data_IF_870899146031
#
_entry.id   IF_870899146031
#
_cell.length_a   1.000
_cell.length_b   1.000
_cell.length_c   1.000
_cell.angle_alpha   90.00
_cell.angle_beta   90.00
_cell.angle_gamma   90.00
#
_symmetry.space_group_name_H-M   'P 1'
#
loop_
_entity.id
_entity.type
_entity.pdbx_description
1 polymer ?
#
# COMPACT_ATOMS: atom_id res chain seq x y z
N UNK A 1 -9.20 4.13 2.59
CA UNK A 1 -8.17 4.59 1.46
C UNK A 1 -6.59 4.55 1.86
N UNK A 2 -6.69 4.74 3.31
CA UNK A 2 -5.84 4.42 4.28
C UNK A 2 -5.08 3.02 4.38
N UNK A 3 -6.10 1.81 4.54
CA UNK A 3 -5.67 0.29 4.24
C UNK A 3 -4.97 0.24 2.77
N UNK A 4 -4.99 1.01 1.69
CA UNK A 4 -4.43 0.51 0.35
C UNK A 4 -3.29 1.68 0.05
N UNK A 5 -2.89 2.37 1.00
CA UNK A 5 -1.80 3.18 1.16
C UNK A 5 -0.46 1.91 2.06
N UNK A 6 -0.89 0.97 2.83
CA UNK A 6 -0.26 0.68 3.85
C UNK A 6 0.16 -0.61 2.45
N UNK A 7 -0.87 -0.81 1.81
CA UNK A 7 -0.56 -2.04 1.02
C UNK A 7 0.50 -1.76 0.22
N UNK A 8 0.06 -0.43 -0.44
CA UNK A 8 1.44 0.20 -0.99
C UNK A 8 2.47 -0.15 -0.86
N UNK A 9 2.98 -0.27 0.56
CA UNK A 9 4.49 0.12 1.10
C UNK A 9 5.03 -1.35 0.80
N UNK A 10 4.82 -2.75 1.15
CA UNK A 10 5.25 -3.80 0.84
C UNK A 10 5.67 -3.80 -1.02
N UNK A 11 4.79 -3.28 -1.50
CA UNK A 11 5.07 -3.24 -2.98
C UNK A 11 5.96 -2.61 -3.88
N UNK A 12 6.45 -0.84 -2.72
CA UNK A 12 7.65 -0.44 -3.04
C UNK A 12 8.90 -1.49 -2.45
N UNK A 13 8.76 -1.88 -1.45
CA UNK A 13 9.94 -3.07 -1.06
C UNK A 13 9.98 -4.04 -2.63
N UNK A 14 9.29 -4.53 -3.09
CA UNK A 14 9.75 -5.36 -4.20
C UNK A 14 9.86 -4.72 -5.45
N UNK A 15 9.83 -3.42 -5.74
CA UNK A 15 10.60 -2.34 -6.43
C UNK A 15 11.69 -1.57 -6.20
N UNK A 16 12.12 -1.87 -4.73
CA UNK A 16 13.13 -1.04 -4.08
C UNK A 16 14.48 -2.32 -4.52
N UNK A 17 13.87 -3.99 -3.84
CA UNK A 17 15.04 -5.08 -4.40
C UNK A 17 15.18 -5.30 -6.02
N UNK A 18 14.46 -4.74 -6.87
CA UNK A 18 14.72 -4.88 -7.84
C UNK A 18 16.07 -3.63 -8.56
N UNK A 19 16.54 -2.53 -7.73
CA UNK A 19 17.44 -1.57 -8.30
C UNK A 19 18.23 -2.22 -8.11
N UNK A 20 19.16 -2.13 -9.56
CA UNK A 20 20.65 -2.20 -9.97
C UNK A 20 21.54 -1.91 -8.70
N UNK A 21 23.02 -2.92 -8.24
CA UNK A 21 23.58 -2.29 -8.05
C UNK A 21 24.75 -1.55 -8.63
N UNK A 22 24.72 -0.53 -7.74
CA UNK A 22 25.82 0.88 -8.50
C UNK A 22 24.90 1.54 -8.65
N UNK A 23 23.95 2.08 -8.60
CA UNK A 23 23.16 2.90 -8.44
C UNK A 23 23.41 3.95 -7.57
N UNK A 24 23.66 5.40 -7.73
CA UNK A 24 23.61 6.71 -6.66
C UNK A 24 22.88 6.99 -6.41
N UNK A 25 22.57 8.02 -4.88
CA UNK A 25 21.58 8.12 -4.30
C UNK A 25 20.84 8.99 -5.07
N UNK A 26 21.06 9.94 -5.79
CA UNK A 26 20.02 10.68 -6.17
C UNK A 26 19.40 9.73 -7.77
N UNK A 27 20.20 8.91 -8.52
CA UNK A 27 19.11 8.16 -9.24
C UNK A 27 18.33 7.04 -8.22
N UNK A 28 18.63 7.05 -6.79
CA UNK A 28 17.42 6.11 -6.34
C UNK A 28 16.62 7.01 -5.81
N UNK A 29 16.59 8.13 -5.52
CA UNK A 29 15.53 9.03 -4.90
C UNK A 29 14.87 9.39 -6.07
N UNK A 30 15.55 9.85 -7.03
CA UNK A 30 14.60 10.12 -8.54
C UNK A 30 13.84 8.81 -8.33
N UNK A 31 13.73 7.35 -8.42
CA UNK A 31 12.97 5.92 -8.68
C UNK A 31 11.95 5.84 -7.76
N UNK A 32 12.48 6.48 -6.64
CA UNK A 32 11.15 6.21 -5.59
C UNK A 32 10.31 7.67 -5.46
N UNK A 33 10.56 8.75 -6.13
CA UNK A 33 10.11 9.71 -6.36
C UNK A 33 8.86 9.70 -7.66
N UNK A 34 9.33 8.64 -8.26
CA UNK A 34 8.57 8.50 -9.34
C UNK A 34 7.50 6.96 -8.94
N UNK A 35 7.89 6.43 -8.14
CA UNK A 35 7.03 5.47 -7.90
C UNK A 35 5.68 6.54 -6.88
N UNK A 36 5.97 7.04 -6.21
CA UNK A 36 5.20 8.00 -5.26
C UNK A 36 4.04 8.95 -6.26
N UNK A 37 4.96 9.32 -7.65
CA UNK A 37 3.81 9.69 -8.21
C UNK A 37 2.83 8.66 -9.19
N UNK A 38 2.88 7.65 -8.81
CA UNK A 38 2.54 6.64 -9.60
C UNK A 38 1.35 6.05 -8.91
N UNK A 39 -0.15 5.94 -9.52
CA UNK A 39 -1.44 5.55 -8.92
C UNK A 39 -1.07 4.14 -8.67
N UNK A 40 -1.60 3.48 -7.26
CA UNK A 40 -1.54 1.93 -6.63
C UNK A 40 -1.65 0.80 -8.23
N UNK A 41 -2.54 1.37 -9.24
CA UNK A 41 -2.68 0.26 -10.22
C UNK A 41 -1.70 0.02 -11.53
N UNK A 42 -0.98 1.25 -11.42
CA UNK A 42 -0.01 1.82 -12.54
C UNK A 42 1.56 0.78 -11.81
N UNK A 43 1.33 0.89 -10.56
CA UNK A 43 2.57 0.49 -9.48
C UNK A 43 2.21 -1.10 -9.58
N UNK A 44 1.19 -1.62 -9.70
CA UNK A 44 1.24 -3.06 -9.48
C UNK A 44 1.11 -3.53 -10.64
N UNK A 45 0.68 -3.07 -12.07
CA UNK A 45 0.71 -3.47 -13.39
C UNK A 45 2.49 -3.28 -13.87
N UNK A 46 3.09 -3.04 -12.90
CA UNK A 46 4.99 -3.24 -13.34
C UNK A 46 5.47 -4.29 -12.75
N UNK A 47 4.78 -4.83 -11.63
CA UNK A 47 5.27 -5.91 -10.42
C UNK A 47 4.60 -6.99 -10.93
N UNK A 48 3.18 -7.35 -11.37
CA UNK A 48 1.97 -8.83 -11.27
C UNK A 48 3.05 -9.55 -12.90
N UNK A 49 4.00 -9.07 -13.54
CA UNK A 49 4.70 -9.69 -14.54
C UNK A 49 5.76 -10.04 -13.81
N UNK A 50 6.10 -10.50 -12.87
CA UNK A 50 7.44 -10.67 -12.33
C UNK A 50 7.18 -12.70 -11.98
N UNK A 51 7.89 -13.19 -11.63
CA UNK A 51 7.50 -14.69 -12.26
C UNK A 51 7.60 -15.46 -10.33
N UNK A 52 8.17 -14.58 -9.52
CA UNK A 52 8.01 -14.52 -8.23
C UNK A 52 6.57 -14.78 -7.52
N UNK A 53 5.70 -14.61 -8.16
CA UNK A 53 4.65 -14.11 -7.10
C UNK A 53 3.83 -15.66 -6.45
N UNK A 54 3.56 -15.95 -5.51
CA UNK A 54 2.69 -17.19 -5.13
C UNK A 54 1.16 -17.30 -5.67
N UNK A 55 1.07 -18.31 -5.55
CA UNK A 55 -0.15 -19.07 -6.47
C UNK A 55 -1.40 -18.53 -5.65
N UNK A 56 -1.92 -17.55 -6.57
CA UNK A 56 -3.48 -16.63 -6.37
C UNK A 56 -2.96 -14.96 -5.62
N UNK A 57 -2.10 -15.16 -5.74
CA UNK A 57 -1.49 -13.51 -4.53
C UNK A 57 -1.34 -12.99 -6.06
N UNK A 58 -0.98 -12.81 -7.33
CA UNK A 58 -1.74 -11.72 -8.02
C UNK A 58 -3.25 -11.51 -8.35
N UNK A 59 -4.34 -12.37 -8.31
CA UNK A 59 -5.39 -12.61 -8.40
C UNK A 59 -5.87 -11.44 -7.35
N UNK A 60 -5.58 -11.69 -5.75
CA UNK A 60 -5.70 -11.24 -5.03
C UNK A 60 -5.56 -9.31 -4.93
N UNK A 61 -4.35 -9.06 -5.64
CA UNK A 61 -3.96 -7.78 -5.63
C UNK A 61 -4.76 -7.05 -6.95
N UNK A 62 -4.44 -8.11 -8.27
CA UNK A 62 -5.56 -7.77 -9.12
C UNK A 62 -7.34 -7.10 -8.84
N UNK A 63 -7.95 -8.00 -7.42
CA UNK A 63 -8.82 -7.14 -6.94
C UNK A 63 -8.85 -6.39 -5.91
N UNK A 64 -7.78 -6.21 -5.11
CA UNK A 64 -7.42 -4.94 -4.51
C UNK A 64 -7.05 -3.67 -5.21
N UNK A 65 -6.67 -3.68 -6.76
CA UNK A 65 -6.80 -2.81 -7.23
C UNK A 65 -7.83 -2.30 -8.36
N UNK A 66 -8.99 -3.25 -8.17
CA UNK A 66 -10.26 -2.82 -8.52
C UNK A 66 -11.10 -2.20 -7.26
N UNK A 67 -10.85 -3.15 -6.33
CA UNK A 67 -11.40 -2.37 -5.04
C UNK A 67 -11.32 -0.84 -4.49
N UNK A 68 -9.96 -0.66 -4.81
CA UNK A 68 -9.52 1.01 -4.58
C UNK A 68 -10.64 2.10 -5.81
N UNK A 69 -10.42 1.71 -6.88
CA UNK A 69 -11.03 2.26 -7.63
C UNK A 69 -12.39 2.22 -7.64
N UNK A 70 -13.52 1.25 -7.30
CA UNK A 70 -14.78 1.27 -6.77
C UNK A 70 -15.07 1.83 -5.57
N UNK A 71 -13.71 1.90 -4.83
CA UNK A 71 -14.12 3.01 -3.77
C UNK A 71 -13.84 4.46 -3.65
N UNK A 72 -12.93 4.76 -4.86
CA UNK A 72 -12.44 6.02 -5.35
C UNK A 72 -13.81 6.67 -6.25
N UNK A 73 -14.76 6.11 -7.06
CA UNK A 73 -15.33 6.01 -8.21
C UNK A 73 -17.01 6.02 -8.21
N UNK A 74 -17.01 5.33 -7.67
CA UNK A 74 -18.16 4.59 -7.68
C UNK A 74 -19.25 4.34 -6.74
N UNK A 75 -18.44 3.98 -4.84
CA UNK A 75 -18.94 3.82 -3.67
C UNK A 75 -19.51 4.53 -3.26
N UNK A 76 -19.33 6.11 -3.37
CA UNK A 76 -20.42 6.85 -2.72
C UNK A 76 -21.58 7.14 -3.94
N UNK A 77 -21.31 7.21 -4.98
CA UNK A 77 -22.45 7.52 -5.90
C UNK A 77 -23.22 6.23 -5.56
N UNK A 78 -23.18 4.78 -5.61
CA UNK A 78 -24.24 4.05 -5.03
C UNK A 78 -25.11 4.24 -3.76
N UNK A 79 -23.99 4.57 -3.09
CA UNK A 79 -24.79 4.61 -1.07
C UNK A 79 -24.84 5.44 -1.08
N UNK A 80 -24.44 6.44 -1.24
CA UNK A 80 -25.29 7.71 -0.43
C UNK A 80 -25.43 9.03 -1.32
N UNK A 81 -25.05 8.99 -2.76
CA UNK A 81 -25.75 9.64 -3.81
C UNK A 81 -27.14 9.17 -4.34
N UNK A 82 -27.55 8.17 -4.74
CA UNK A 82 -28.74 7.89 -5.56
C UNK A 82 -29.78 7.31 -4.60
N UNK A 83 -29.61 6.85 -3.13
CA UNK A 83 -30.66 6.17 -2.56
C UNK A 83 -29.84 6.31 -1.20
N UNK A 84 -30.74 7.23 -0.43
CA UNK A 84 -29.84 7.33 1.21
C UNK A 84 -31.04 6.83 1.98
N UNK A 85 -30.87 5.31 2.37
CA UNK A 85 -31.57 4.88 3.36
C UNK A 85 -30.85 3.97 4.66
N UNK A 86 -31.32 3.63 5.46
CA UNK A 86 -30.45 2.91 6.62
C UNK A 86 -30.01 1.91 6.35
N UNK A 87 -30.41 0.78 5.45
CA UNK A 87 -30.37 -0.08 4.80
C UNK A 87 -29.22 -0.14 3.80
N UNK A 88 -29.09 0.84 3.14
CA UNK A 88 -28.26 1.01 2.07
C UNK A 88 -26.77 1.58 2.76
N UNK A 89 -26.96 2.40 4.00
CA UNK A 89 -25.97 2.75 5.10
C UNK A 89 -25.26 1.43 5.41
N UNK A 90 -25.92 0.19 6.16
CA UNK A 90 -25.65 -1.27 7.04
C UNK A 90 -25.27 -1.95 5.83
N UNK A 91 -25.98 -2.20 4.38
CA UNK A 91 -25.23 -3.09 3.24
C UNK A 91 -23.62 -2.19 2.58
N UNK A 92 -23.35 -0.90 2.91
CA UNK A 92 -22.09 -0.18 2.29
C UNK A 92 -21.27 -0.31 3.50
N UNK A 93 -21.66 -0.51 4.62
CA UNK A 93 -20.51 -0.29 6.23
C UNK A 93 -20.17 -2.28 5.97
N UNK A 94 -21.10 -2.91 5.89
CA UNK A 94 -20.91 -4.43 5.49
C UNK A 94 -19.67 -5.19 4.52
N UNK A 95 -20.00 -3.95 3.42
CA UNK A 95 -18.93 -3.96 2.27
C UNK A 95 -17.73 -3.78 2.74
N UNK A 96 -17.78 -2.38 3.37
CA UNK A 96 -16.13 -1.83 3.91
C UNK A 96 -15.68 -2.55 4.21
N UNK A 97 -16.13 -3.67 5.10
CA UNK A 97 -15.79 -4.46 6.56
C UNK A 97 -15.42 -5.57 5.90
N UNK A 98 -15.98 -6.35 4.83
CA UNK A 98 -15.35 -7.47 3.58
C UNK A 98 -14.22 -7.13 3.11
N UNK A 99 -13.76 -6.17 2.04
CA UNK A 99 -13.17 -5.76 1.64
C UNK A 99 -12.00 -4.81 2.67
N UNK A 100 -11.94 -4.83 3.62
CA UNK A 100 -10.71 -4.24 5.17
C UNK A 100 -10.21 -5.42 5.59
N UNK A 101 -11.15 -6.62 5.39
CA UNK A 101 -10.70 -8.17 5.73
C UNK A 101 -10.16 -8.98 4.95
N UNK A 102 -10.36 -8.50 3.58
CA UNK A 102 -9.64 -8.98 2.34
C UNK A 102 -7.98 -8.37 2.44
N UNK A 103 -8.11 -6.90 2.47
CA UNK A 103 -6.71 -6.22 2.17
C UNK A 103 -6.01 -6.87 3.70
N UNK A 104 -6.44 -6.58 4.81
CA UNK A 104 -5.57 -7.00 5.52
C UNK A 104 -4.88 -8.69 6.08
N UNK A 105 -5.40 -9.36 5.30
CA UNK A 105 -5.19 -11.14 4.82
C UNK A 105 -4.40 -11.01 3.52
N UNK A 106 -4.60 -10.42 2.37
CA UNK A 106 -3.50 -10.10 1.38
C UNK A 106 -2.16 -9.14 2.07
N UNK A 107 -2.51 -8.05 3.30
CA UNK A 107 -1.10 -7.60 3.54
C UNK A 107 -0.60 -8.83 4.03
N UNK A 108 -0.55 -9.25 5.13
CA UNK A 108 -0.06 -10.48 5.62
C UNK A 108 0.28 -11.63 4.83
N UNK A 109 -0.12 -12.02 4.00
CA UNK A 109 0.29 -12.83 2.96
C UNK A 109 1.61 -11.94 2.09
N UNK A 110 1.56 -11.10 1.95
CA UNK A 110 2.68 -10.33 1.19
C UNK A 110 3.77 -9.75 2.04
N UNK A 111 3.25 -9.66 3.09
CA UNK A 111 4.69 -9.26 3.95
C UNK A 111 5.31 -10.77 4.09
N UNK A 112 3.90 -12.16 4.56
CA UNK A 112 5.15 -13.19 4.65
C UNK A 112 6.37 -13.58 2.84
N UNK A 113 5.23 -13.25 1.97
CA UNK A 113 6.10 -13.41 0.76
C UNK A 113 7.31 -12.35 0.56
N UNK A 114 7.72 -11.36 1.22
CA UNK A 114 8.58 -10.35 1.36
C UNK A 114 9.24 -10.67 2.10
N UNK A 115 9.29 -11.17 3.33
CA UNK A 115 10.53 -11.67 4.24
C UNK A 115 11.53 -12.94 3.62
N UNK A 116 9.97 -14.14 2.81
CA UNK A 116 10.66 -14.77 2.00
C UNK A 116 11.64 -14.88 1.36
N UNK A 117 11.74 -13.79 0.42
CA UNK A 117 12.17 -13.20 -0.55
C UNK A 117 13.46 -11.90 -0.12
N UNK A 118 13.49 -11.85 1.30
CA UNK A 118 14.48 -10.73 1.55
C UNK A 118 14.32 -9.58 1.60
N UNK A 119 13.08 -9.16 1.84
CA UNK A 119 12.67 -7.89 2.12
C UNK A 119 12.67 -7.87 3.39
N UNK A 120 13.41 -6.19 4.10
CA UNK A 120 13.55 -5.97 5.11
C UNK A 120 12.61 -5.24 6.03
N UNK A 121 11.85 -6.12 7.14
CA UNK A 121 10.80 -5.56 8.18
C UNK A 121 11.36 -3.88 8.64
N UNK A 122 10.41 -3.03 9.17
CA UNK A 122 10.92 -1.83 9.95
C UNK A 122 11.05 -2.38 11.20
N UNK A 123 10.86 -3.25 11.51
CA UNK A 123 11.43 -3.98 13.06
C UNK A 123 12.82 -4.59 12.85
N UNK A 124 13.40 -4.63 11.64
CA UNK A 124 14.70 -5.12 11.44
C UNK A 124 15.69 -3.82 11.11
N UNK A 125 15.33 -2.53 11.40
CA UNK A 125 15.96 -1.02 11.45
C UNK A 125 16.35 -1.06 12.60
N UNK A 126 18.15 -1.16 12.35
CA UNK A 126 19.33 -0.64 13.00
C UNK A 126 18.72 0.45 13.74
N UNK A 127 19.09 1.18 15.00
CA UNK A 127 18.53 2.01 15.69
C UNK A 127 19.11 3.39 14.84
N UNK A 128 20.60 3.20 13.98
CA UNK A 128 21.08 4.52 13.64
C UNK A 128 20.31 4.82 12.42
N UNK A 129 19.39 4.15 11.69
CA UNK A 129 19.16 4.03 10.81
C UNK A 129 17.27 5.15 11.30
N UNK A 130 17.17 4.11 11.88
CA UNK A 130 15.57 4.64 12.62
C UNK A 130 15.72 5.89 12.91
N UNK A 131 16.82 6.83 14.02
CA UNK A 131 17.48 7.72 13.99
C UNK A 131 17.25 8.90 12.77
N UNK A 132 17.56 8.55 11.71
CA UNK A 132 17.79 9.15 10.40
C UNK A 132 16.47 9.03 9.83
N UNK A 133 15.76 8.52 9.96
CA UNK A 133 14.05 8.48 9.26
C UNK A 133 13.49 9.34 10.54
N UNK A 134 13.36 9.44 11.95
CA UNK A 134 12.90 10.27 12.73
C UNK A 134 13.07 11.47 11.87
N UNK A 135 14.43 11.75 11.66
CA UNK A 135 14.97 13.11 11.80
C UNK A 135 14.92 13.85 10.16
N UNK A 136 14.13 13.03 9.45
CA UNK A 136 12.90 13.75 8.51
C UNK A 136 11.07 13.43 8.33
N UNK A 137 11.03 13.38 10.06
CA UNK A 137 9.66 13.62 10.26
C UNK A 137 9.45 14.93 10.17
N UNK A 138 8.06 15.69 9.73
CA UNK A 138 7.64 17.14 9.82
C UNK A 138 7.51 16.75 11.22
N UNK A 139 8.87 17.59 11.98
CA UNK A 139 8.07 18.03 13.58
C UNK A 139 7.85 19.14 13.68
N UNK A 140 7.52 20.00 12.86
CA UNK A 140 6.32 21.30 13.13
C UNK A 140 4.81 20.59 13.13
N UNK A 141 4.44 19.89 12.51
CA UNK A 141 3.17 19.58 12.47
C UNK A 141 2.58 18.18 13.31
N UNK A 142 3.67 17.82 13.79
CA UNK A 142 3.81 16.98 14.77
C UNK A 142 3.90 16.97 16.53
N UNK A 143 4.55 18.62 16.76
CA UNK A 143 4.66 18.82 17.82
C UNK A 143 2.79 19.80 18.24
N UNK A 144 2.00 19.60 17.60
CA UNK A 144 0.66 20.26 17.68
C UNK A 144 -0.04 19.38 18.26
N UNK A 145 0.07 17.91 18.72
CA UNK A 145 -0.98 17.27 19.88
C UNK A 145 0.45 16.29 20.67
N UNK A 146 1.15 17.30 21.55
CA UNK A 146 1.41 17.00 22.54
C UNK A 146 1.45 18.16 23.72
N UNK A 147 -0.26 18.48 23.73
CA UNK A 147 -0.04 19.20 25.37
C UNK A 147 -1.81 18.77 25.72
#
# INVERSE_FOLDING_TARGET
>A
MHQFQILELPLWGFLARNLKSGITFDQGTAKVERWDATTFGKLWRGLRTQDHWPAGLVAELDQAVKARNYLAHHFLREYFLVVSSDEHREDALTQLARIGKRLDAVLTRLGEHGGALGLPDDDELDEQTRQKIEALRPTSWLTAFSD
#
